data_IF_830508666517
#
_entry.id   IF_830508666517
#
_cell.length_a   1.000
_cell.length_b   1.000
_cell.length_c   1.000
_cell.angle_alpha   90.00
_cell.angle_beta   90.00
_cell.angle_gamma   90.00
#
_symmetry.space_group_name_H-M   'P 1'
#
loop_
_entity.id
_entity.type
_entity.pdbx_description
1 polymer ?
#
# COMPACT_ATOMS: atom_id res chain seq x y z
N UNK A 1 11.38 -22.15 -6.59
CA UNK A 1 11.18 -20.64 -6.26
C UNK A 1 10.77 -20.05 -8.20
N UNK A 2 9.69 -20.11 -8.56
CA UNK A 2 9.58 -20.09 -10.20
C UNK A 2 8.25 -18.35 -10.14
N UNK A 3 8.74 -17.51 -10.79
CA UNK A 3 7.95 -16.10 -10.94
C UNK A 3 7.76 -15.48 -10.27
N UNK A 4 8.41 -14.74 -9.61
CA UNK A 4 8.20 -13.33 -8.98
C UNK A 4 8.97 -11.72 -10.21
N UNK A 5 9.55 -12.54 -11.36
CA UNK A 5 9.79 -11.52 -12.38
C UNK A 5 9.18 -11.21 -13.30
N UNK A 6 8.22 -11.98 -13.63
CA UNK A 6 6.60 -11.89 -14.47
C UNK A 6 6.51 -10.73 -14.99
N UNK A 7 6.00 -9.67 -15.77
CA UNK A 7 5.23 -8.25 -15.52
C UNK A 7 4.02 -8.81 -15.17
N UNK A 8 3.47 -9.79 -15.89
CA UNK A 8 2.03 -10.61 -15.94
C UNK A 8 1.91 -11.43 -14.61
N UNK A 9 1.37 -11.12 -13.81
CA UNK A 9 1.07 -12.20 -12.47
C UNK A 9 -0.22 -12.60 -12.70
N UNK A 10 -0.35 -14.16 -12.53
CA UNK A 10 -1.41 -14.90 -12.67
C UNK A 10 -2.50 -15.24 -11.47
N UNK A 11 -2.26 -14.15 -10.69
CA UNK A 11 -2.65 -13.70 -9.23
C UNK A 11 -3.52 -12.90 -9.29
N UNK A 12 -4.97 -12.88 -9.21
CA UNK A 12 -5.70 -11.44 -9.19
C UNK A 12 -6.41 -11.60 -8.04
N UNK A 13 -6.65 -10.11 -7.47
CA UNK A 13 -7.50 -9.30 -6.22
C UNK A 13 -8.48 -8.86 -6.85
N UNK A 14 -9.52 -9.15 -5.08
CA UNK A 14 -10.36 -8.00 -5.80
C UNK A 14 -10.47 -6.47 -5.13
N UNK A 15 -10.68 -5.52 -6.52
CA UNK A 15 -10.34 -4.35 -6.43
C UNK A 15 -11.30 -3.69 -5.00
N UNK A 16 -12.28 -4.16 -4.58
CA UNK A 16 -12.43 -3.44 -3.41
C UNK A 16 -11.34 -3.93 -2.11
N UNK A 17 -11.17 -4.65 -1.91
CA UNK A 17 -10.07 -4.97 -0.91
C UNK A 17 -9.15 -4.42 -0.99
N UNK A 18 -8.37 -3.48 -1.95
CA UNK A 18 -6.86 -2.62 -1.65
C UNK A 18 -7.23 -1.30 -1.22
N UNK A 19 -9.36 -0.81 -2.19
CA UNK A 19 -10.11 0.39 -1.89
C UNK A 19 -10.07 0.43 0.26
N UNK A 20 -10.33 -0.71 0.08
CA UNK A 20 -10.79 -0.68 1.91
C UNK A 20 -9.30 -0.62 2.67
N UNK A 21 -8.32 -1.38 1.84
CA UNK A 21 -6.56 -1.03 2.99
C UNK A 21 -6.77 0.30 2.79
N UNK A 22 -6.40 1.01 1.58
CA UNK A 22 -5.95 1.88 1.72
C UNK A 22 -6.46 3.24 2.43
N UNK A 23 -8.23 3.29 2.77
CA UNK A 23 -8.56 3.82 3.78
C UNK A 23 -8.14 3.62 5.64
N UNK A 24 -7.80 2.29 5.72
CA UNK A 24 -7.26 1.97 6.62
C UNK A 24 -6.30 2.42 6.79
N UNK A 25 -4.72 2.50 5.99
CA UNK A 25 -3.54 3.18 5.83
C UNK A 25 -3.67 4.48 6.27
N UNK A 26 -4.65 5.38 5.64
CA UNK A 26 -5.38 6.84 5.54
C UNK A 26 -5.44 7.09 6.91
N UNK A 27 -6.38 5.98 7.33
CA UNK A 27 -6.32 6.49 9.11
C UNK A 27 -5.62 6.27 10.22
N UNK A 28 -4.91 5.07 9.76
CA UNK A 28 -3.59 4.58 10.36
C UNK A 28 -1.86 5.44 10.77
N UNK A 29 -2.33 6.25 9.40
CA UNK A 29 -1.09 6.78 9.05
C UNK A 29 -1.79 8.28 9.94
N UNK A 30 -2.64 8.69 9.65
CA UNK A 30 -3.14 10.31 10.33
C UNK A 30 -3.17 10.03 12.07
N UNK A 31 -3.82 8.79 12.72
CA UNK A 31 -3.71 8.55 13.84
C UNK A 31 -2.38 8.48 14.60
N UNK A 32 -1.08 7.89 14.03
CA UNK A 32 -0.08 7.50 14.12
C UNK A 32 1.26 9.12 14.00
N UNK A 33 0.44 10.20 13.34
CA UNK A 33 0.69 11.39 13.41
C UNK A 33 0.36 12.37 14.51
N UNK A 34 -0.59 12.62 14.58
CA UNK A 34 -1.61 12.82 15.87
C UNK A 34 -0.94 12.83 16.90
N UNK A 35 -1.17 11.12 17.28
CA UNK A 35 -0.38 10.62 18.78
C UNK A 35 1.21 10.77 18.92
N UNK A 36 1.72 11.11 17.62
CA UNK A 36 3.42 10.91 17.40
C UNK A 36 4.18 9.90 17.75
N UNK A 37 3.14 8.96 17.58
CA UNK A 37 3.46 7.51 17.88
C UNK A 37 4.69 6.81 16.98
N UNK A 38 5.83 6.60 17.44
CA UNK A 38 6.89 6.23 16.64
C UNK A 38 6.37 4.85 16.14
N UNK A 39 5.65 3.51 17.64
CA UNK A 39 5.21 2.36 17.47
C UNK A 39 3.89 2.25 16.17
N UNK A 40 2.84 3.02 16.18
CA UNK A 40 1.96 3.08 15.13
C UNK A 40 2.57 3.31 13.88
N UNK A 41 3.56 4.34 13.55
CA UNK A 41 4.12 4.04 12.26
C UNK A 41 4.86 3.34 11.84
N UNK A 42 6.05 2.04 12.80
CA UNK A 42 6.41 1.04 12.65
C UNK A 42 5.38 0.47 12.34
N UNK A 43 4.14 -0.16 13.03
CA UNK A 43 3.40 -1.01 12.28
C UNK A 43 2.57 -0.90 11.22
N UNK A 44 2.57 0.34 10.40
CA UNK A 44 1.89 1.06 9.43
C UNK A 44 3.23 0.18 8.53
N UNK A 45 4.71 0.65 8.63
CA UNK A 45 5.48 0.36 7.94
C UNK A 45 5.82 -1.26 8.20
N UNK A 46 5.53 -2.74 8.91
CA UNK A 46 5.61 -3.66 8.78
C UNK A 46 4.35 -3.91 7.90
N UNK A 47 3.31 -3.58 8.34
CA UNK A 47 2.09 -3.93 7.30
C UNK A 47 2.35 -3.49 6.06
N UNK A 48 3.51 -2.46 5.45
CA UNK A 48 3.78 -2.31 3.98
C UNK A 48 4.47 -3.28 4.10
N UNK A 49 5.79 -3.94 4.74
CA UNK A 49 6.98 -5.05 4.60
C UNK A 49 6.16 -6.15 4.25
N UNK A 50 5.17 -6.24 4.91
CA UNK A 50 4.50 -8.09 4.52
C UNK A 50 3.77 -7.74 3.44
N UNK A 51 3.42 -6.76 3.09
CA UNK A 51 2.74 -6.47 1.75
C UNK A 51 3.32 -6.42 0.62
N UNK A 52 5.00 -6.04 1.11
CA UNK A 52 5.64 -5.81 -0.44
C UNK A 52 6.96 -6.72 -0.52
N UNK A 53 7.32 -7.61 0.46
CA UNK A 53 7.88 -8.92 0.36
C UNK A 53 7.44 -10.33 0.67
N UNK A 54 6.25 -10.55 1.38
CA UNK A 54 5.17 -12.12 1.23
C UNK A 54 4.63 -11.84 0.52
N UNK A 55 4.72 -12.87 -0.09
CA UNK A 55 3.15 -13.65 -0.50
C UNK A 55 2.00 -13.61 -0.27
N UNK A 56 2.23 -13.90 0.88
CA UNK A 56 1.19 -13.78 2.13
C UNK A 56 -0.41 -12.98 1.37
N UNK A 57 -1.27 -13.82 0.99
CA UNK A 57 -2.63 -13.65 0.80
C UNK A 57 -3.62 -12.22 1.94
N UNK A 58 -3.25 -12.16 2.96
CA UNK A 58 -3.22 -11.34 3.88
C UNK A 58 -2.30 -10.56 4.68
N UNK A 59 -2.32 -9.60 4.78
CA UNK A 59 -1.85 -8.67 5.54
C UNK A 59 -2.99 -8.31 6.87
N UNK A 60 -2.38 -7.89 7.81
CA UNK A 60 -3.60 -7.77 8.96
C UNK A 60 -4.21 -6.78 8.31
N UNK A 61 -3.85 -5.65 7.81
CA UNK A 61 -4.90 -4.42 7.07
C UNK A 61 -5.95 -5.36 6.21
N UNK A 62 -4.90 -5.47 5.54
CA UNK A 62 -5.89 -6.81 4.25
C UNK A 62 -6.88 -7.36 4.53
N UNK A 63 -6.59 -8.20 5.25
CA UNK A 63 -7.56 -9.60 6.20
C UNK A 63 -8.79 -8.85 6.85
N UNK A 64 -8.89 -7.49 7.06
CA UNK A 64 -9.69 -6.74 7.91
C UNK A 64 -10.44 -6.05 6.64
N UNK A 65 -9.96 -5.33 5.48
CA UNK A 65 -10.83 -5.13 4.46
C UNK A 65 -11.22 -6.25 3.34
N UNK A 66 -10.50 -7.66 3.66
CA UNK A 66 -11.35 -8.78 3.35
C UNK A 66 -12.89 -8.96 4.12
N UNK A 67 -12.65 -9.27 4.68
CA UNK A 67 -13.83 -9.19 5.84
C UNK A 67 -14.79 -8.29 5.79
N UNK A 68 -14.44 -7.28 5.55
CA UNK A 68 -15.26 -6.01 5.45
C UNK A 68 -16.25 -6.27 4.00
N UNK A 69 -15.24 -6.44 2.80
CA UNK A 69 -15.86 -6.64 1.47
C UNK A 69 -16.95 -7.53 1.45
N UNK A 70 -16.48 -9.07 2.34
CA UNK A 70 -17.24 -10.25 2.08
C UNK A 70 -18.42 -9.84 3.03
N UNK A 71 -18.61 -9.00 3.69
CA UNK A 71 -19.99 -8.73 4.45
C UNK A 71 -20.66 -8.09 3.69
N UNK A 72 -19.90 -6.65 3.01
CA UNK A 72 -20.95 -6.42 2.46
C UNK A 72 -21.27 -6.96 0.60
N UNK A 73 -20.67 -7.75 0.83
CA UNK A 73 -21.21 -8.54 -0.83
C UNK A 73 -21.19 -7.82 -1.80
N UNK A 74 -19.40 -7.21 -1.75
CA UNK A 74 -19.48 -6.29 -2.84
C UNK A 74 -19.05 -7.28 -4.40
N UNK A 75 -19.72 -7.08 -5.37
CA UNK A 75 -19.49 -7.70 -6.76
C UNK A 75 -17.69 -7.64 -6.29
N UNK A 76 -16.95 -9.07 -7.15
CA UNK A 76 -15.31 -9.04 -6.90
C UNK A 76 -15.19 -8.61 -8.14
N UNK A 77 -14.31 -7.38 -8.67
CA UNK A 77 -13.63 -7.12 -9.59
C UNK A 77 -11.79 -7.42 -9.90
N UNK A 78 -12.09 -8.79 -10.10
CA UNK A 78 -10.18 -8.94 -10.36
C UNK A 78 -9.69 -8.26 -11.16
N UNK A 79 -8.17 -7.46 -10.46
CA UNK A 79 -7.29 -6.84 -10.40
C UNK A 79 -6.03 -7.71 -10.52
N UNK A 80 -4.93 -7.36 -11.64
CA UNK A 80 -3.57 -7.92 -11.49
C UNK A 80 -2.85 -7.61 -9.97
N UNK A 81 -1.87 -8.18 -9.41
CA UNK A 81 -1.92 -8.21 -8.12
C UNK A 81 -0.40 -7.69 -8.14
N UNK A 82 0.69 -8.10 -9.51
CA UNK A 82 1.86 -7.50 -9.43
C UNK A 82 2.06 -5.89 -9.11
N UNK A 83 0.97 -5.36 -10.01
CA UNK A 83 1.36 -4.02 -10.11
C UNK A 83 1.45 -2.81 -8.60
N UNK A 84 0.19 -4.31 -7.98
CA UNK A 84 -0.15 -3.64 -6.09
C UNK A 84 1.06 -4.06 -5.35
N UNK A 85 1.63 -5.08 -5.48
CA UNK A 85 2.83 -5.84 -4.85
C UNK A 85 4.28 -4.35 -5.25
N UNK A 86 4.19 -3.91 -6.35
CA UNK A 86 5.20 -2.89 -6.50
C UNK A 86 4.77 -1.40 -5.54
N UNK A 87 3.60 -1.32 -5.70
CA UNK A 87 3.01 0.32 -4.60
C UNK A 87 2.98 0.02 -3.61
N UNK A 88 3.03 -1.35 -3.31
CA UNK A 88 3.30 -1.99 -1.71
C UNK A 88 4.79 -1.23 -1.19
N UNK A 89 5.53 -2.11 -2.11
CA UNK A 89 7.38 -1.33 -2.25
C UNK A 89 7.84 -0.01 -1.62
N UNK A 90 7.01 0.52 -2.74
CA UNK A 90 6.84 2.44 -2.68
C UNK A 90 6.47 2.96 -1.56
N UNK A 91 5.22 2.40 -1.55
CA UNK A 91 4.65 2.40 0.47
C UNK A 91 5.30 2.39 1.44
N UNK A 92 6.47 1.08 1.33
CA UNK A 92 7.12 0.68 2.25
C UNK A 92 8.41 1.85 2.95
N UNK A 93 9.10 2.32 1.12
CA UNK A 93 10.18 2.96 1.93
C UNK A 93 9.40 4.49 1.79
N UNK A 94 8.56 4.78 1.74
CA UNK A 94 8.13 6.40 2.28
C UNK A 94 7.19 5.63 3.64
N UNK A 95 7.22 4.98 4.40
CA UNK A 95 6.70 4.44 5.86
C UNK A 95 7.70 4.65 6.76
N UNK A 96 9.28 3.75 5.75
CA UNK A 96 10.42 3.74 7.03
C UNK A 96 11.03 5.16 6.81
N UNK A 97 10.77 5.79 5.85
CA UNK A 97 11.18 7.23 5.34
C UNK A 97 10.84 8.18 6.77
N UNK A 98 9.46 8.16 6.91
CA UNK A 98 8.65 8.64 7.97
C UNK A 98 9.34 8.36 9.58
N UNK A 99 9.32 6.82 9.76
CA UNK A 99 9.68 6.24 10.86
C UNK A 99 11.36 7.01 11.40
N UNK A 100 12.07 7.07 10.18
CA UNK A 100 13.28 7.40 10.65
C UNK A 100 12.91 9.18 10.90
N UNK A 101 12.72 9.67 9.88
CA UNK A 101 12.42 11.30 10.19
C UNK A 101 11.58 11.83 11.41
N UNK A 102 11.15 10.74 12.16
CA UNK A 102 10.32 11.23 13.46
C UNK A 102 11.46 10.28 14.68
N UNK A 103 12.30 9.51 14.36
CA UNK A 103 13.53 9.09 15.28
C UNK A 103 14.32 9.69 15.66
N UNK A 104 14.79 10.93 14.25
CA UNK A 104 15.66 12.23 14.25
C UNK A 104 15.15 13.43 14.44
N UNK A 105 13.68 13.18 15.65
CA UNK A 105 13.27 14.35 15.60
C UNK A 105 12.70 15.53 15.04
N UNK A 106 12.82 15.29 13.38
CA UNK A 106 12.17 16.01 11.91
C UNK A 106 11.34 15.85 11.93
N UNK A 107 9.84 16.63 12.71
CA UNK A 107 8.49 16.61 12.67
C UNK A 107 8.18 16.85 10.92
N UNK A 108 8.80 18.23 10.49
CA UNK A 108 8.27 18.86 9.58
C UNK A 108 8.27 17.92 8.39
N UNK A 109 9.39 17.49 8.44
CA UNK A 109 10.15 16.62 7.11
C UNK A 109 9.19 15.45 6.60
N UNK A 110 8.70 15.02 8.42
CA UNK A 110 7.88 13.67 8.41
C UNK A 110 6.40 13.69 7.91
N UNK A 111 6.09 14.89 8.61
CA UNK A 111 4.60 15.61 7.90
C UNK A 111 4.50 15.63 6.89
N UNK A 112 5.82 16.06 5.52
CA UNK A 112 5.80 16.19 3.86
C UNK A 112 5.52 15.04 3.67
N UNK A 113 6.47 14.09 4.01
CA UNK A 113 6.22 12.56 3.77
C UNK A 113 5.12 11.62 3.42
N UNK A 114 4.62 11.99 4.74
CA UNK A 114 3.60 11.51 5.64
C UNK A 114 2.14 11.96 4.85
N UNK A 115 1.86 13.28 4.28
CA UNK A 115 1.01 14.15 3.43
C UNK A 115 1.07 13.50 1.93
N UNK A 116 2.44 13.30 1.49
CA UNK A 116 2.35 12.63 0.27
C UNK A 116 1.75 11.43 0.12
N UNK A 117 1.75 10.66 1.07
CA UNK A 117 1.59 9.11 1.40
C UNK A 117 0.00 8.95 1.65
N UNK A 118 -0.49 10.24 2.24
CA UNK A 118 -2.08 10.09 2.51
C UNK A 118 -2.49 10.41 1.09
N UNK A 119 -1.99 11.55 0.53
CA UNK A 119 -2.42 12.05 -0.69
C UNK A 119 -2.74 10.67 -1.85
N UNK A 120 -1.65 10.38 -1.94
CA UNK A 120 -1.98 8.85 -2.86
C UNK A 120 -2.76 7.90 -2.67
N UNK A 121 -2.88 7.50 -1.38
CA UNK A 121 -3.51 6.52 -0.49
C UNK A 121 -4.99 7.38 -0.50
N UNK A 122 -5.53 8.45 -0.31
CA UNK A 122 -7.10 8.73 -0.47
C UNK A 122 -7.29 8.45 -2.05
N UNK A 123 -6.45 9.40 -3.33
CA UNK A 123 -6.57 8.87 -4.45
C UNK A 123 -6.97 7.58 -4.85
N UNK A 124 -5.92 6.25 -4.17
CA UNK A 124 -6.73 5.27 -4.30
C UNK A 124 -7.72 4.85 -3.28
N UNK A 125 -8.67 5.35 -2.36
CA UNK A 125 -9.51 5.41 -2.08
C UNK A 125 -10.83 5.38 -3.00
N UNK A 126 -10.66 7.19 -3.33
CA UNK A 126 -11.76 7.75 -3.98
C UNK A 126 -11.88 7.34 -5.47
N UNK A 127 -10.96 7.47 -5.81
CA UNK A 127 -11.10 7.51 -7.23
C UNK A 127 -10.47 5.98 -7.97
N UNK A 128 -10.23 4.89 -7.05
CA UNK A 128 -9.82 3.72 -8.04
C UNK A 128 -7.94 3.79 -8.03
N UNK A 129 -7.54 4.89 -8.27
CA UNK A 129 -6.69 5.54 -8.80
C UNK A 129 -4.91 5.13 -8.31
N UNK A 130 -4.11 4.27 -8.37
CA UNK A 130 -2.96 3.87 -7.54
C UNK A 130 -1.92 4.85 -8.81
N UNK A 131 -1.29 5.64 -8.27
CA UNK A 131 0.22 6.49 -9.21
C UNK A 131 0.93 4.97 -9.20
N UNK A 132 0.98 3.68 -7.88
CA UNK A 132 2.45 3.10 -8.19
C UNK A 132 1.80 1.98 -8.98
N UNK A 133 0.42 2.23 -9.53
CA UNK A 133 0.27 0.89 -10.58
C UNK A 133 0.74 1.82 -11.87
N UNK A 134 0.19 2.69 -12.18
CA UNK A 134 0.52 3.81 -13.49
C UNK A 134 2.26 3.91 -13.76
N UNK A 135 2.97 3.94 -12.52
CA UNK A 135 4.21 3.87 -12.94
C UNK A 135 4.50 2.66 -12.91
N UNK A 136 4.01 1.51 -12.51
CA UNK A 136 4.67 0.27 -13.21
C UNK A 136 3.91 -0.12 -14.54
N UNK A 137 2.70 0.21 -14.91
CA UNK A 137 2.35 -0.14 -16.34
C UNK A 137 3.15 0.97 -17.15
N UNK A 138 3.64 1.84 -17.31
CA UNK A 138 4.37 3.02 -18.13
C UNK A 138 6.06 3.16 -18.04
N UNK A 139 6.31 2.26 -16.97
CA UNK A 139 7.58 1.99 -17.10
C UNK A 139 8.41 0.79 -16.89
N UNK A 140 7.70 -0.36 -16.02
CA UNK A 140 8.05 -1.49 -15.31
C UNK A 140 7.89 -2.68 -16.51
N UNK A 141 6.98 -2.09 -17.62
CA UNK A 141 6.12 -3.37 -18.21
C UNK A 141 6.84 -2.90 -19.41
N UNK A 142 7.07 -2.05 -20.10
CA UNK A 142 8.27 -1.67 -21.51
C UNK A 142 9.45 -2.26 -21.27
N UNK A 143 9.84 -1.78 -20.01
CA UNK A 143 11.21 -2.69 -20.15
C UNK A 143 11.78 -3.76 -20.40
N UNK A 144 10.54 -4.86 -19.46
CA UNK A 144 10.76 -6.18 -19.75
C UNK A 144 10.09 -6.99 -20.91
N UNK A 145 9.43 -5.89 -22.03
CA UNK A 145 9.39 -6.69 -23.11
C UNK A 145 10.37 -6.35 -24.62
N UNK A 146 11.23 -5.92 -24.06
CA UNK A 146 12.23 -5.52 -25.05
C UNK A 146 13.50 -6.47 -24.54
#
# INVERSE_FOLDING_TARGET
MKQLFCPISTERVNEHVPRVTALYVVLTVTLGMVFSSLAVIAFVAADFFIRAFTKLRFSPLSCAAYWTVELLKIPAKPIDKAPKVFAARMGFVMSLMIAVLMGLNFPVAALFVAGILLFFASLEFAFAFCAGCTIYTYLVLPLYKN
#
